data_IF_882108533459
#
_entry.id   IF_882108533459
#
_cell.length_a   1.000
_cell.length_b   1.000
_cell.length_c   1.000
_cell.angle_alpha   90.00
_cell.angle_beta   90.00
_cell.angle_gamma   90.00
#
_symmetry.space_group_name_H-M   'P 1'
#
loop_
_entity.id
_entity.type
_entity.pdbx_description
1 polymer ?
#
# COMPACT_ATOMS: atom_id res chain seq x y z
N UNK A 1 -22.18 -13.23 -8.52
CA UNK A 1 -20.73 -13.37 -8.92
C UNK A 1 -20.51 -11.76 -9.26
N UNK A 2 -20.91 -11.05 -8.36
CA UNK A 2 -20.53 -9.67 -9.03
C UNK A 2 -19.50 -9.02 -7.58
N UNK A 3 -19.93 -9.47 -6.14
CA UNK A 3 -19.42 -8.92 -4.58
C UNK A 3 -17.79 -9.49 -5.21
N UNK A 4 -16.82 -10.18 -5.41
CA UNK A 4 -15.99 -10.33 -5.70
C UNK A 4 -15.27 -9.38 -6.49
N UNK A 5 -15.85 -9.40 -7.18
CA UNK A 5 -15.86 -7.78 -8.18
C UNK A 5 -15.25 -6.79 -8.24
N UNK A 6 -16.03 -6.33 -6.89
CA UNK A 6 -15.98 -4.89 -6.13
C UNK A 6 -14.27 -4.93 -5.59
N UNK A 7 -13.81 -5.84 -4.87
CA UNK A 7 -12.86 -6.46 -4.31
C UNK A 7 -11.63 -5.72 -4.86
N UNK A 8 -10.99 -6.28 -6.03
CA UNK A 8 -10.45 -6.47 -6.84
C UNK A 8 -10.69 -5.03 -7.97
N UNK A 9 -11.50 -4.01 -8.03
CA UNK A 9 -12.48 -2.82 -8.33
C UNK A 9 -11.17 -2.19 -7.34
N UNK A 10 -10.90 -1.70 -5.80
CA UNK A 10 -10.21 -1.04 -5.46
C UNK A 10 -8.86 -1.92 -5.52
N UNK A 11 -8.69 -2.84 -5.28
CA UNK A 11 -7.49 -3.14 -5.58
C UNK A 11 -6.73 -2.63 -6.56
N UNK A 12 -7.22 -2.53 -7.84
CA UNK A 12 -6.63 -2.35 -9.43
C UNK A 12 -6.68 -0.75 -9.54
N UNK A 13 -7.79 0.02 -8.53
CA UNK A 13 -7.87 1.44 -8.92
C UNK A 13 -6.66 1.48 -7.95
N UNK A 14 -6.32 0.96 -6.56
CA UNK A 14 -5.13 1.37 -5.83
C UNK A 14 -3.92 1.29 -6.98
N UNK A 15 -3.73 0.06 -7.28
CA UNK A 15 -2.74 -0.11 -7.68
C UNK A 15 -2.30 0.42 -9.16
N UNK A 16 -3.47 0.79 -10.22
CA UNK A 16 -3.49 1.80 -10.84
C UNK A 16 -2.86 3.15 -10.84
N UNK A 17 -3.56 3.58 -9.91
CA UNK A 17 -2.86 5.00 -9.19
C UNK A 17 -1.33 5.13 -8.70
N UNK A 18 -0.83 3.97 -7.98
CA UNK A 18 0.54 4.14 -7.35
C UNK A 18 1.79 3.84 -8.46
N UNK A 19 0.88 3.03 -9.63
CA UNK A 19 1.97 2.59 -10.62
C UNK A 19 2.17 3.59 -11.50
N UNK A 20 1.05 4.75 -11.47
CA UNK A 20 1.37 5.86 -12.13
C UNK A 20 3.20 6.64 -11.59
N UNK A 21 3.23 6.67 -10.34
CA UNK A 21 4.07 7.14 -9.65
C UNK A 21 5.56 6.33 -9.44
N UNK A 22 5.48 4.92 -10.07
CA UNK A 22 6.43 3.99 -10.23
C UNK A 22 7.32 3.65 -11.66
N UNK A 23 8.38 2.57 -11.53
CA UNK A 23 8.83 2.67 -12.82
C UNK A 23 8.28 0.98 -13.22
N UNK A 24 8.31 0.60 -14.60
CA UNK A 24 7.70 -0.85 -15.07
C UNK A 24 8.29 -1.67 -13.88
N UNK A 25 7.26 -2.34 -13.70
CA UNK A 25 7.65 -4.41 -12.76
C UNK A 25 7.97 -3.87 -11.25
N UNK A 26 8.22 -2.38 -10.72
CA UNK A 26 7.78 -2.26 -9.59
C UNK A 26 6.64 -2.09 -8.35
N UNK A 27 5.69 -1.93 -9.36
CA UNK A 27 3.80 -2.05 -8.81
C UNK A 27 3.71 -3.41 -9.05
N UNK A 28 3.16 -3.93 -7.76
CA UNK A 28 2.91 -5.74 -7.91
C UNK A 28 1.41 -5.74 -7.32
N UNK A 29 0.32 -6.29 -7.45
CA UNK A 29 -0.80 -6.70 -6.86
C UNK A 29 -0.64 -8.32 -6.00
N UNK A 30 -1.39 -8.63 -5.50
CA UNK A 30 -1.72 -9.68 -4.76
C UNK A 30 0.00 -10.58 -4.24
N UNK A 31 0.98 -9.82 -3.62
CA UNK A 31 2.16 -10.22 -3.16
C UNK A 31 2.64 -10.43 -2.22
N UNK A 32 3.28 -11.94 -1.91
CA UNK A 32 4.24 -12.35 -0.24
C UNK A 32 5.55 -11.42 -0.74
N UNK A 33 6.30 -11.19 0.68
CA UNK A 33 7.65 -10.50 0.95
C UNK A 33 8.03 -11.39 1.15
N UNK A 34 9.60 -11.73 0.77
CA UNK A 34 10.59 -13.28 1.17
C UNK A 34 11.61 -12.14 1.40
N UNK A 35 11.86 -12.96 2.58
CA UNK A 35 13.52 -12.84 3.31
C UNK A 35 14.54 -13.49 2.25
N UNK A 36 16.08 -12.92 2.48
CA UNK A 36 17.07 -13.40 1.69
C UNK A 36 17.14 -14.60 1.78
N UNK A 37 16.54 -15.72 2.00
CA UNK A 37 16.79 -17.04 2.40
C UNK A 37 15.40 -17.69 1.09
N UNK A 38 14.50 -16.55 0.95
CA UNK A 38 13.30 -16.83 0.12
C UNK A 38 12.16 -17.42 0.84
N UNK A 39 12.22 -17.06 2.47
CA UNK A 39 11.12 -17.44 3.09
C UNK A 39 9.61 -16.10 3.20
N UNK A 40 8.45 -16.52 3.24
CA UNK A 40 7.44 -15.95 3.30
C UNK A 40 7.61 -14.98 5.22
N UNK A 41 7.60 -13.55 4.69
CA UNK A 41 7.98 -12.83 6.02
C UNK A 41 6.76 -12.41 6.58
N UNK A 42 5.93 -11.83 5.37
CA UNK A 42 4.75 -11.40 5.43
C UNK A 42 3.99 -12.49 4.80
N UNK A 43 2.27 -12.36 5.26
CA UNK A 43 1.00 -12.87 4.56
C UNK A 43 1.14 -12.16 2.80
N UNK A 44 -0.30 -12.45 2.59
CA UNK A 44 -0.47 -11.57 0.64
C UNK A 44 -0.56 -9.99 1.39
N UNK A 45 -0.28 -8.91 0.84
CA UNK A 45 -0.42 -8.11 0.44
C UNK A 45 -1.46 -7.47 -0.73
N UNK A 46 -2.27 -6.99 -0.66
CA UNK A 46 -3.18 -6.78 -1.77
C UNK A 46 -2.37 -5.85 -3.19
N UNK A 47 -1.90 -4.73 -2.73
CA UNK A 47 -0.86 -4.26 -3.45
C UNK A 47 0.50 -3.23 -2.73
N UNK A 48 1.53 -3.76 -3.69
CA UNK A 48 2.83 -3.33 -3.18
C UNK A 48 3.36 -3.01 -3.98
N UNK A 49 4.67 -2.11 -3.60
CA UNK A 49 5.66 -1.41 -4.59
C UNK A 49 7.13 -1.85 -3.77
N UNK A 50 7.82 -2.36 -4.92
CA UNK A 50 9.20 -1.96 -4.33
C UNK A 50 10.48 -1.61 -4.97
N UNK A 51 10.68 -0.15 -4.88
CA UNK A 51 11.76 0.70 -5.59
C UNK A 51 12.85 -0.33 -6.19
N UNK A 52 12.98 -0.05 -7.62
CA UNK A 52 14.25 -0.36 -8.07
C UNK A 52 15.97 -0.01 -7.86
N UNK A 53 15.23 0.89 -7.05
CA UNK A 53 16.93 1.41 -6.54
C UNK A 53 17.34 1.16 -5.28
N UNK A 54 16.44 -0.16 -4.50
CA UNK A 54 16.07 -0.24 -3.56
C UNK A 54 16.23 0.98 -2.42
N UNK A 55 15.67 1.82 -2.48
CA UNK A 55 15.24 2.80 -1.33
C UNK A 55 14.14 2.96 -1.18
N UNK A 56 13.03 2.41 -1.11
CA UNK A 56 11.64 2.35 -0.56
C UNK A 56 10.85 1.36 -1.20
N UNK A 57 9.92 0.80 -0.16
CA UNK A 57 8.93 0.00 -0.29
C UNK A 57 7.33 0.23 0.36
N UNK A 58 6.45 0.10 -0.59
CA UNK A 58 4.92 0.47 -0.08
C UNK A 58 4.20 -0.85 -0.39
N UNK A 59 3.31 -1.02 1.18
CA UNK A 59 2.03 -2.05 1.02
C UNK A 59 0.89 -1.29 1.39
N UNK A 60 -0.19 -1.72 0.48
CA UNK A 60 -1.73 -1.44 0.95
C UNK A 60 -2.39 -2.40 0.99
N UNK A 61 -3.33 -2.58 1.83
CA UNK A 61 -4.57 -3.47 2.30
C UNK A 61 -5.12 -2.76 1.67
N UNK A 62 -6.25 -3.57 0.83
CA UNK A 62 -7.54 -2.69 0.00
C UNK A 62 -8.65 -3.54 0.42
N UNK A 63 -9.81 -2.42 0.71
CA UNK A 63 -11.24 -3.50 1.51
C UNK A 63 -12.43 -2.62 0.72
N UNK A 64 -13.26 -3.11 0.64
CA UNK A 64 -14.77 -2.52 -0.05
C UNK A 64 -15.20 -1.65 1.41
N UNK A 65 -14.92 -2.06 2.23
CA UNK A 65 -15.65 -1.59 3.55
C UNK A 65 -14.83 -1.65 4.87
N UNK A 66 -14.78 -0.64 5.68
CA UNK A 66 -14.46 -0.99 6.96
C UNK A 66 -14.64 -1.92 7.51
N UNK A 67 -15.65 -2.85 7.79
CA UNK A 67 -15.69 -4.01 8.21
C UNK A 67 -15.06 -5.02 7.72
N UNK A 68 -14.95 -5.35 6.51
CA UNK A 68 -13.93 -5.87 5.93
C UNK A 68 -12.40 -5.88 6.11
N UNK A 69 -11.95 -5.14 7.13
CA UNK A 69 -10.76 -4.88 7.87
C UNK A 69 -10.75 -5.68 8.74
N UNK A 70 -9.51 -6.60 9.05
CA UNK A 70 -9.01 -7.30 10.12
C UNK A 70 -7.84 -7.15 10.58
N UNK A 71 -7.63 -7.58 11.62
CA UNK A 71 -6.60 -7.67 12.62
C UNK A 71 -5.20 -7.68 11.93
N UNK A 72 -5.22 -8.94 10.69
CA UNK A 72 -4.27 -9.72 10.30
C UNK A 72 -3.72 -8.76 8.84
N UNK A 73 -4.88 -7.89 8.15
CA UNK A 73 -4.29 -6.81 7.04
C UNK A 73 -3.06 -6.08 7.98
N UNK A 74 -3.68 -5.66 8.84
CA UNK A 74 -2.63 -4.60 10.26
C UNK A 74 -1.02 -5.48 10.39
N UNK A 75 -1.53 -6.87 10.80
CA UNK A 75 -0.39 -7.58 11.12
C UNK A 75 0.61 -7.67 9.38
N UNK A 76 0.19 -7.86 8.47
CA UNK A 76 0.82 -8.21 7.43
C UNK A 76 1.76 -7.20 6.91
N UNK A 77 1.44 -5.85 7.08
CA UNK A 77 1.62 -4.51 6.97
C UNK A 77 2.89 -4.05 7.77
N UNK A 78 2.79 -4.76 9.04
CA UNK A 78 3.56 -4.39 10.09
C UNK A 78 4.79 -5.52 10.01
N UNK A 79 4.66 -6.73 9.57
CA UNK A 79 5.44 -7.90 9.10
C UNK A 79 6.47 -7.05 7.71
N UNK A 80 5.49 -6.47 6.84
CA UNK A 80 6.15 -5.60 5.65
C UNK A 80 7.31 -4.85 6.22
N UNK A 81 7.42 -3.81 7.31
CA UNK A 81 7.47 -2.51 7.68
C UNK A 81 9.05 -3.24 8.76
N UNK A 82 8.80 -4.51 8.95
CA UNK A 82 10.06 -4.94 9.41
C UNK A 82 11.22 -5.46 8.71
N UNK A 83 10.68 -6.16 7.96
CA UNK A 83 11.58 -6.74 6.78
C UNK A 83 11.90 -5.54 5.66
N UNK A 84 11.53 -4.48 5.21
CA UNK A 84 11.98 -3.19 4.63
C UNK A 84 12.92 -2.47 5.02
N UNK A 85 12.56 -2.71 7.05
CA UNK A 85 13.74 -2.38 7.89
C UNK A 85 15.11 -2.87 8.08
N UNK A 86 14.84 -4.20 8.05
CA UNK A 86 16.07 -5.09 7.86
C UNK A 86 16.52 -4.46 6.92
N UNK A 87 16.36 -4.60 5.65
CA UNK A 87 17.09 -4.31 4.54
C UNK A 87 17.52 -2.64 4.28
N UNK A 88 17.42 -2.30 5.02
CA UNK A 88 17.59 0.10 4.82
C UNK A 88 16.65 0.09 3.88
N UNK A 89 15.45 0.16 3.51
CA UNK A 89 14.49 0.64 2.58
C UNK A 89 13.61 1.91 3.90
N UNK A 90 13.12 2.72 3.15
CA UNK A 90 12.23 3.83 3.41
C UNK A 90 10.92 2.95 3.39
N UNK A 91 9.96 2.77 4.13
CA UNK A 91 8.46 1.97 3.94
C UNK A 91 7.45 2.98 4.53
N UNK A 92 6.87 3.30 3.45
CA UNK A 92 5.62 3.68 3.65
C UNK A 92 4.07 2.17 3.61
N UNK A 93 3.09 2.45 4.69
CA UNK A 93 1.96 1.12 4.74
C UNK A 93 0.94 2.13 5.08
N UNK A 94 -0.55 1.47 4.36
CA UNK A 94 -1.91 1.83 5.17
C UNK A 94 -2.71 0.79 4.17
N UNK A 95 -3.89 1.29 4.65
CA UNK A 95 -5.07 0.56 4.36
C UNK A 95 -5.91 1.33 3.72
N UNK A 96 -6.40 1.19 2.16
CA UNK A 96 -7.38 1.46 1.35
C UNK A 96 -8.68 1.33 1.27
N UNK A 97 -9.80 1.77 1.61
CA UNK A 97 -10.63 1.38 1.82
C UNK A 97 -11.99 2.56 0.79
N UNK A 98 -13.08 1.88 0.50
CA UNK A 98 -14.39 2.61 -0.06
C UNK A 98 -15.51 3.10 0.66
N UNK A 99 -14.73 3.92 2.12
CA UNK A 99 -15.80 4.66 3.21
C UNK A 99 -14.89 5.27 2.76
N UNK A 100 -16.07 6.03 4.47
CA UNK A 100 -15.01 7.82 4.92
C UNK A 100 -13.98 7.36 5.73
N UNK A 101 -12.89 8.29 6.01
CA UNK A 101 -11.51 7.37 6.43
C UNK A 101 -11.85 7.77 7.74
N UNK A 102 -12.72 8.25 8.54
CA UNK A 102 -13.16 8.52 9.87
C UNK A 102 -13.28 6.98 9.89
N UNK A 103 -14.06 6.07 9.06
CA UNK A 103 -14.79 4.64 9.49
C UNK A 103 -13.27 3.72 9.60
N UNK A 104 -12.04 3.98 8.53
CA UNK A 104 -11.33 3.28 8.13
C UNK A 104 -9.94 3.34 9.82
N UNK A 105 -10.10 4.68 10.14
CA UNK A 105 -9.18 5.56 11.66
C UNK A 105 -9.82 4.50 12.46
N UNK A 106 -11.05 5.10 12.62
CA UNK A 106 -11.70 3.90 14.18
C UNK A 106 -11.65 2.22 14.15
N UNK A 107 -11.75 1.73 13.11
CA UNK A 107 -11.10 0.17 12.90
C UNK A 107 -9.78 0.00 13.83
N UNK A 108 -8.70 0.88 12.77
CA UNK A 108 -7.66 0.45 12.79
C UNK A 108 -7.14 0.88 14.33
N UNK A 109 -7.75 1.97 15.26
CA UNK A 109 -7.68 2.31 16.55
C UNK A 109 -8.32 0.89 17.06
N UNK A 110 -8.85 0.21 17.14
CA UNK A 110 -9.87 -0.53 17.39
C UNK A 110 -9.33 -1.87 17.40
N UNK A 111 -8.57 -2.29 16.73
CA UNK A 111 -7.00 -2.99 16.61
C UNK A 111 -5.78 -2.90 17.02
N UNK A 112 -5.87 -1.25 17.66
CA UNK A 112 -4.43 -1.29 18.00
C UNK A 112 -3.15 -0.60 17.06
N UNK A 113 -3.87 -0.64 15.92
CA UNK A 113 -2.64 -0.13 14.88
C UNK A 113 -1.55 0.63 14.98
N UNK A 114 -0.23 0.22 14.38
CA UNK A 114 0.52 1.33 14.84
C UNK A 114 0.46 2.70 14.52
N UNK A 115 0.73 3.87 14.21
CA UNK A 115 0.21 4.69 14.14
C UNK A 115 0.86 5.23 12.68
N UNK A 116 1.75 4.22 12.38
CA UNK A 116 2.43 4.47 10.74
C UNK A 116 1.59 4.20 9.76
N UNK A 117 0.46 3.20 9.84
CA UNK A 117 -0.08 2.47 9.09
C UNK A 117 -1.40 3.63 8.74
N UNK A 118 -1.42 4.27 7.53
CA UNK A 118 -1.80 5.48 7.04
C UNK A 118 -3.33 4.40 6.70
N UNK A 119 -4.51 5.33 6.64
CA UNK A 119 -5.98 5.38 6.62
C UNK A 119 -6.35 6.18 5.27
N UNK A 120 -6.57 5.41 4.20
CA UNK A 120 -6.87 6.40 2.99
C UNK A 120 -8.63 5.58 2.90
N UNK A 121 -9.54 6.42 2.87
CA UNK A 121 -10.83 5.87 2.58
C UNK A 121 -10.98 7.20 1.19
N UNK A 122 -12.39 7.41 0.94
CA UNK A 122 -12.64 7.96 -0.43
C UNK A 122 -12.16 9.54 -0.01
N UNK A 123 -12.27 9.91 0.99
CA UNK A 123 -11.70 11.50 1.21
C UNK A 123 -10.25 11.64 0.89
N UNK A 124 -9.38 11.21 1.46
CA UNK A 124 -7.55 10.66 0.67
C UNK A 124 -7.96 10.54 -0.84
N UNK A 125 -8.75 9.11 -1.42
CA UNK A 125 -8.90 9.16 -2.83
C UNK A 125 -8.89 10.30 -3.71
N UNK A 126 -9.99 11.23 -3.40
CA UNK A 126 -10.52 12.33 -3.59
C UNK A 126 -9.37 13.38 -3.96
N UNK A 127 -8.21 13.22 -2.80
CA UNK A 127 -7.33 14.54 -2.96
C UNK A 127 -5.94 14.31 -3.45
N UNK A 128 -5.90 12.32 -3.84
CA UNK A 128 -4.97 11.73 -5.13
C UNK A 128 -4.77 12.52 -6.27
N UNK A 129 -5.99 12.42 -6.73
CA UNK A 129 -6.58 13.19 -8.13
C UNK A 129 -5.68 14.20 -8.12
N UNK A 130 -5.55 15.09 -7.16
CA UNK A 130 -4.94 16.58 -7.66
C UNK A 130 -3.41 16.57 -7.34
N UNK A 131 -2.50 15.39 -6.72
CA UNK A 131 -1.02 15.45 -6.75
C UNK A 131 -0.48 15.54 -8.14
N UNK A 132 0.55 16.04 -8.32
CA UNK A 132 1.07 15.99 -9.86
C UNK A 132 1.52 14.48 -10.21
N UNK A 133 1.26 13.56 -11.18
CA UNK A 133 2.04 12.76 -11.35
C UNK A 133 3.72 13.17 -11.65
N UNK A 134 3.95 12.02 -11.27
CA UNK A 134 5.70 11.95 -10.79
C UNK A 134 5.96 12.61 -12.29
N UNK A 135 6.93 13.49 -12.36
CA UNK A 135 7.76 14.04 -13.10
C UNK A 135 9.12 13.67 -12.98
N UNK A 136 9.77 12.65 -13.89
CA UNK A 136 11.16 12.15 -13.60
C UNK A 136 12.37 13.39 -13.23
N UNK A 137 12.90 13.40 -12.32
CA UNK A 137 14.02 14.51 -12.64
C UNK A 137 14.65 15.02 -13.90
N UNK A 138 14.57 16.28 -14.49
CA UNK A 138 15.58 16.49 -15.66
C UNK A 138 16.64 16.28 -15.45
N UNK A 139 17.42 15.36 -15.47
CA UNK A 139 19.04 15.20 -15.38
C UNK A 139 19.63 15.90 -16.26
N UNK A 140 19.19 17.22 -16.92
CA UNK A 140 19.39 17.93 -18.41
C UNK A 140 19.89 19.37 -17.44
N UNK A 141 19.89 19.38 -16.09
CA UNK A 141 20.30 20.74 -15.40
C UNK A 141 21.52 20.56 -15.02
N UNK A 142 23.22 20.75 -16.08
CA UNK A 142 24.25 20.75 -15.41
C UNK A 142 24.57 21.99 -14.93
N UNK A 143 25.23 21.99 -14.06
CA UNK A 143 25.71 23.02 -13.15
C UNK A 143 26.97 23.58 -13.58
#
# INVERSE_FOLDING_TARGET
>A
MVDFLRGAIVELLTMRLVEQRCYAGECLSDQKFLDKNGREVTGQIDVAVLSHDDKYAEGYECKIKADGLMSEDCSNLKALVYAAHEEDYAVHVGIVAFVADRLVNRKLENFNAPSYVAAYGLDSLTQLQDTPNYVEPDDSIEI
#
